data_IF_234636180691
#
_entry.id   IF_234636180691
#
_cell.length_a   1.000
_cell.length_b   1.000
_cell.length_c   1.000
_cell.angle_alpha   90.00
_cell.angle_beta   90.00
_cell.angle_gamma   90.00
#
_symmetry.space_group_name_H-M   'P 1'
#
loop_
_entity.id
_entity.type
_entity.pdbx_description
1 polymer ?
#
# COMPACT_ATOMS: atom_id res chain seq x y z
N UNK A 1 7.40 5.52 9.42
CA UNK A 1 9.15 5.26 9.82
C UNK A 1 9.90 5.37 8.38
N UNK A 2 9.67 4.19 7.62
CA UNK A 2 11.19 4.05 6.56
C UNK A 2 11.44 5.09 5.79
N UNK A 3 10.62 6.56 5.04
CA UNK A 3 11.27 6.51 4.63
C UNK A 3 12.11 8.04 4.56
N UNK A 4 11.70 8.34 6.14
CA UNK A 4 13.10 8.91 6.90
C UNK A 4 14.35 8.32 7.78
N UNK A 5 14.19 7.42 7.80
CA UNK A 5 15.49 6.16 7.70
C UNK A 5 15.93 6.60 6.36
N UNK A 6 15.51 6.40 5.25
CA UNK A 6 15.96 6.00 3.94
C UNK A 6 16.84 7.46 3.49
N UNK A 7 16.00 8.21 4.14
CA UNK A 7 17.12 9.39 3.26
C UNK A 7 17.94 10.14 4.45
N UNK A 8 18.17 9.73 5.33
CA UNK A 8 18.53 10.35 6.68
C UNK A 8 19.70 9.30 6.64
N UNK A 9 19.69 7.75 7.02
CA UNK A 9 20.29 7.00 7.66
C UNK A 9 19.93 5.41 6.71
N UNK A 10 20.19 5.64 5.38
CA UNK A 10 20.29 4.42 4.17
C UNK A 10 20.48 3.00 4.67
N UNK A 11 21.62 2.95 5.82
CA UNK A 11 22.05 1.84 6.19
C UNK A 11 20.77 1.10 7.01
N UNK A 12 20.45 1.77 7.63
CA UNK A 12 19.15 1.67 8.95
C UNK A 12 17.58 1.42 8.15
N UNK A 13 17.71 1.28 7.02
CA UNK A 13 16.42 1.25 6.17
C UNK A 13 17.14 -0.08 5.10
N UNK A 14 18.21 -0.10 5.00
CA UNK A 14 18.25 -1.22 4.27
C UNK A 14 18.14 -2.66 5.62
N UNK A 15 19.07 -2.25 6.83
CA UNK A 15 18.58 -3.71 7.60
C UNK A 15 17.09 -3.83 7.96
N UNK A 16 15.83 -2.75 8.04
CA UNK A 16 14.73 -3.02 7.71
C UNK A 16 13.94 -3.74 6.31
N UNK A 17 14.72 -3.55 5.28
CA UNK A 17 13.86 -4.74 4.23
C UNK A 17 14.78 -5.94 4.76
N UNK A 18 16.18 -6.35 4.97
CA UNK A 18 16.98 -7.49 4.98
C UNK A 18 15.90 -8.06 5.99
N UNK A 19 15.66 -7.47 6.90
CA UNK A 19 14.27 -8.30 7.95
C UNK A 19 13.34 -8.97 7.19
N UNK A 20 12.37 -8.68 6.23
CA UNK A 20 11.85 -8.70 5.41
C UNK A 20 12.22 -9.64 3.98
N UNK A 21 13.38 -9.61 3.41
CA UNK A 21 13.90 -10.40 2.34
C UNK A 21 14.19 -11.82 3.29
N UNK A 22 14.92 -11.63 4.43
CA UNK A 22 15.47 -13.21 5.24
C UNK A 22 13.92 -13.96 5.88
N UNK A 23 13.09 -13.01 5.74
CA UNK A 23 11.65 -13.83 5.88
C UNK A 23 10.15 -14.31 4.37
N UNK A 24 11.08 -13.86 3.44
CA UNK A 24 10.98 -14.09 2.23
C UNK A 24 9.95 -15.51 2.03
N UNK A 25 10.97 -16.43 2.23
CA UNK A 25 10.19 -18.27 2.48
C UNK A 25 9.42 -18.13 3.45
N UNK A 26 9.06 -17.50 4.31
CA UNK A 26 7.96 -17.73 5.22
C UNK A 26 6.36 -16.97 4.71
N UNK A 27 7.00 -15.96 3.76
CA UNK A 27 5.82 -15.20 3.26
C UNK A 27 5.41 -15.89 1.90
N UNK A 28 6.06 -16.61 1.70
CA UNK A 28 5.86 -17.40 0.51
C UNK A 28 4.98 -18.67 0.62
N UNK A 29 5.62 -19.05 1.80
CA UNK A 29 4.86 -20.28 2.44
C UNK A 29 3.09 -20.00 2.86
N UNK A 30 3.10 -18.64 3.32
CA UNK A 30 1.68 -18.02 3.84
C UNK A 30 0.85 -17.49 2.49
N UNK A 31 1.36 -17.21 1.66
CA UNK A 31 0.63 -17.28 0.51
C UNK A 31 0.03 -18.51 0.25
N UNK A 32 0.75 -19.43 0.04
CA UNK A 32 0.57 -21.13 -0.30
C UNK A 32 -0.71 -21.76 0.11
N UNK A 33 -0.29 -21.04 1.95
CA UNK A 33 -1.40 -21.67 2.56
C UNK A 33 -2.58 -21.64 2.70
N UNK A 34 -2.63 -19.94 1.81
CA UNK A 34 -3.93 -19.09 1.57
C UNK A 34 -4.59 -19.83 0.15
N UNK A 35 -3.89 -20.43 -0.80
CA UNK A 35 -4.27 -20.39 -1.96
C UNK A 35 -3.76 -19.71 -3.08
N UNK A 36 -2.56 -19.00 -2.46
CA UNK A 36 -2.36 -17.81 -3.57
C UNK A 36 -0.89 -18.48 -3.68
N UNK A 37 -0.18 -17.39 -5.07
CA UNK A 37 1.21 -17.90 -5.30
C UNK A 37 2.19 -16.56 -4.62
N UNK A 38 3.86 -16.44 -4.73
CA UNK A 38 4.13 -15.57 -4.63
C UNK A 38 4.18 -15.77 -3.05
N UNK A 39 4.64 -14.37 -2.64
CA UNK A 39 5.00 -13.56 -1.46
C UNK A 39 3.72 -12.77 -0.72
N UNK A 40 2.98 -13.82 0.07
CA UNK A 40 2.36 -12.95 1.01
C UNK A 40 2.69 -12.54 2.49
N UNK A 41 3.41 -11.43 2.58
CA UNK A 41 3.84 -11.22 4.42
C UNK A 41 2.67 -10.81 5.03
N UNK A 42 2.52 -11.49 6.44
CA UNK A 42 2.06 -11.23 7.40
C UNK A 42 1.65 -9.63 7.85
N UNK A 43 0.51 -9.44 8.46
CA UNK A 43 -0.11 -7.97 8.75
C UNK A 43 1.12 -7.73 9.86
N UNK A 44 1.14 -8.88 10.91
CA UNK A 44 1.91 -8.42 12.08
C UNK A 44 3.03 -9.73 12.16
N UNK A 45 3.87 -9.39 12.59
CA UNK A 45 5.47 -10.56 11.94
C UNK A 45 6.61 -9.99 13.21
N UNK A 46 7.40 -11.03 13.48
CA UNK A 46 8.29 -11.41 14.95
C UNK A 46 9.28 -12.02 14.22
N UNK A 47 9.55 -11.99 15.08
CA UNK A 47 11.68 -13.29 14.71
C UNK A 47 11.04 -14.40 13.87
N UNK A 48 10.33 -15.19 13.61
CA UNK A 48 9.65 -16.26 13.13
C UNK A 48 9.24 -15.85 11.50
N UNK A 49 8.25 -14.27 11.66
CA UNK A 49 8.23 -14.00 10.28
C UNK A 49 6.97 -14.57 9.93
N UNK A 50 6.11 -15.92 10.28
CA UNK A 50 5.20 -16.21 10.50
C UNK A 50 3.71 -15.03 10.75
N UNK A 51 2.86 -15.36 10.62
CA UNK A 51 1.54 -14.80 11.17
C UNK A 51 1.04 -15.02 12.52
N UNK A 52 1.17 -13.41 13.05
CA UNK A 52 0.85 -13.58 15.03
C UNK A 52 0.15 -12.78 14.71
N UNK A 53 -0.54 -12.20 14.30
CA UNK A 53 -2.24 -11.31 14.28
C UNK A 53 -2.85 -12.27 14.89
N UNK A 54 -3.51 -11.98 15.97
CA UNK A 54 -4.88 -12.56 16.87
C UNK A 54 -5.68 -13.21 16.14
N UNK A 55 -6.01 -14.51 16.27
CA UNK A 55 -6.72 -14.85 15.13
C UNK A 55 -8.24 -14.41 14.86
N UNK A 56 -8.52 -13.72 15.92
CA UNK A 56 -10.17 -13.22 15.96
C UNK A 56 -9.95 -11.74 15.44
N UNK A 57 -8.51 -11.30 14.83
CA UNK A 57 -8.69 -10.21 14.18
C UNK A 57 -8.51 -10.34 12.91
N UNK A 58 -9.41 -10.12 11.39
CA UNK A 58 -9.33 -10.32 10.11
C UNK A 58 -8.33 -10.00 9.47
N UNK A 59 -7.52 -8.56 10.30
CA UNK A 59 -6.53 -7.83 9.72
C UNK A 59 -5.41 -9.27 9.11
N UNK A 60 -5.03 -9.99 9.87
CA UNK A 60 -3.83 -11.12 9.49
C UNK A 60 -4.72 -11.53 8.10
N UNK A 61 -5.94 -12.24 8.54
CA UNK A 61 -6.24 -12.58 7.12
C UNK A 61 -6.27 -12.27 5.98
N UNK A 62 -6.84 -11.10 6.00
CA UNK A 62 -7.52 -10.24 4.99
C UNK A 62 -6.80 -8.88 4.36
N UNK A 63 -6.09 -7.77 5.43
CA UNK A 63 -5.64 -7.04 5.44
C UNK A 63 -4.21 -6.81 4.57
N UNK A 64 -4.06 -7.25 2.94
CA UNK A 64 -2.95 -7.83 2.22
C UNK A 64 -2.22 -6.76 1.90
N UNK A 65 -2.47 -5.71 1.76
CA UNK A 65 -1.67 -4.57 1.70
C UNK A 65 -0.42 -4.07 1.69
N UNK A 66 -0.58 -5.27 3.07
CA UNK A 66 1.40 -5.18 3.61
C UNK A 66 1.97 -5.56 2.56
N UNK A 67 1.75 -6.30 2.15
CA UNK A 67 2.57 -7.68 1.19
C UNK A 67 3.00 -6.62 0.03
N UNK A 68 2.28 -5.04 -0.72
CA UNK A 68 2.71 -4.40 -1.35
C UNK A 68 3.07 -2.88 -0.93
N UNK A 69 2.93 -3.06 0.39
CA UNK A 69 3.69 -2.04 1.18
C UNK A 69 5.31 -2.44 1.37
N UNK A 70 5.46 -3.42 1.71
CA UNK A 70 6.34 -4.45 1.53
C UNK A 70 7.53 -3.98 0.31
N UNK A 71 6.78 -4.21 -0.69
CA UNK A 71 7.53 -3.89 -1.85
C UNK A 71 7.52 -2.20 -2.32
N UNK A 72 6.78 -1.44 -2.06
CA UNK A 72 6.78 -0.20 -2.13
C UNK A 72 8.06 0.51 -1.12
N UNK A 73 8.82 -0.32 -0.21
CA UNK A 73 9.65 0.07 0.22
C UNK A 73 10.73 -0.50 -0.20
N UNK A 74 10.89 -1.77 -0.23
CA UNK A 74 12.02 -1.98 -1.09
C UNK A 74 12.44 -1.41 -2.76
N UNK A 75 11.41 -1.15 -3.38
CA UNK A 75 11.45 -0.21 -4.85
C UNK A 75 12.09 0.92 -3.89
N UNK A 76 11.23 1.69 -3.45
CA UNK A 76 12.12 2.91 -2.87
C UNK A 76 13.25 3.14 -2.20
N UNK A 77 14.01 2.08 -1.39
CA UNK A 77 15.44 2.22 -1.41
C UNK A 77 15.97 2.10 -2.20
N UNK A 78 15.68 0.63 -3.62
CA UNK A 78 16.77 1.32 -5.29
C UNK A 78 16.49 2.55 -5.45
N UNK A 79 15.01 3.16 -5.14
CA UNK A 79 14.78 4.75 -6.36
C UNK A 79 15.70 5.19 -5.39
N UNK A 80 16.09 5.74 -4.31
CA UNK A 80 17.28 6.70 -3.29
C UNK A 80 18.42 6.23 -3.61
N UNK A 81 18.95 4.89 -3.53
CA UNK A 81 20.39 4.42 -3.30
C UNK A 81 20.85 4.19 -4.64
N UNK A 82 20.22 4.05 -5.65
CA UNK A 82 20.42 3.63 -7.21
C UNK A 82 21.14 2.32 -7.25
N UNK A 83 21.30 1.28 -6.29
CA UNK A 83 22.33 0.27 -5.56
C UNK A 83 21.57 -0.54 -6.66
N UNK A 84 22.12 -0.89 -8.07
CA UNK A 84 21.59 -2.04 -8.77
C UNK A 84 21.85 -3.55 -8.42
N UNK A 85 23.05 -3.94 -7.75
CA UNK A 85 23.62 -4.73 -7.45
C UNK A 85 22.56 -5.15 -5.95
N UNK A 86 22.16 -4.65 -5.08
CA UNK A 86 21.35 -4.80 -4.01
C UNK A 86 19.96 -4.96 -4.78
N UNK A 87 19.49 -4.74 -5.84
CA UNK A 87 18.40 -4.79 -6.44
C UNK A 87 18.08 -5.96 -6.91
N UNK A 88 19.69 -6.48 -7.59
CA UNK A 88 19.83 -7.82 -7.97
C UNK A 88 19.85 -9.16 -7.49
N UNK A 89 20.37 -8.79 -5.86
CA UNK A 89 20.28 -10.03 -5.20
C UNK A 89 19.44 -9.78 -3.62
N UNK A 90 18.66 -8.61 -3.82
CA UNK A 90 17.72 -8.61 -2.21
C UNK A 90 16.54 -8.28 -2.96
N UNK A 91 16.45 -7.08 -3.50
CA UNK A 91 15.52 -6.25 -3.95
C UNK A 91 14.66 -6.70 -4.85
N UNK A 92 14.93 -7.09 -6.07
CA UNK A 92 13.79 -7.76 -7.22
C UNK A 92 13.05 -8.99 -6.74
N UNK A 93 13.77 -9.70 -5.43
CA UNK A 93 13.07 -11.48 -5.09
C UNK A 93 11.75 -10.92 -4.27
N UNK A 94 11.86 -10.17 -3.36
CA UNK A 94 10.88 -9.45 -2.49
C UNK A 94 9.91 -9.13 -4.10
N UNK A 95 9.93 -8.13 -4.92
CA UNK A 95 9.21 -6.98 -5.50
C UNK A 95 8.29 -8.53 -6.97
N UNK A 96 9.44 -9.21 -7.24
CA UNK A 96 8.75 -10.20 -8.03
C UNK A 96 7.94 -11.14 -7.21
N UNK A 97 8.31 -11.46 -6.10
CA UNK A 97 7.35 -12.42 -5.57
C UNK A 97 6.25 -11.88 -5.26
N UNK A 98 5.95 -10.90 -4.23
CA UNK A 98 4.74 -9.92 -4.00
C UNK A 98 4.42 -9.55 -5.16
N UNK A 99 4.81 -9.55 -6.56
CA UNK A 99 3.67 -9.28 -7.49
C UNK A 99 2.99 -10.46 -8.43
N UNK A 100 3.57 -11.65 -8.31
CA UNK A 100 3.36 -12.83 -8.36
C UNK A 100 1.89 -13.27 -7.41
N UNK A 101 2.53 -12.56 -5.89
CA UNK A 101 1.30 -12.90 -4.98
C UNK A 101 -0.34 -11.90 -6.03
N UNK A 102 0.04 -10.68 -6.12
CA UNK A 102 -0.84 -10.04 -6.76
C UNK A 102 -1.48 -10.18 -7.78
N UNK A 103 -0.86 -11.02 -8.78
CA UNK A 103 -1.58 -12.00 -10.46
C UNK A 103 -2.31 -13.16 -10.02
N UNK A 104 -2.09 -13.88 -8.61
CA UNK A 104 -2.72 -14.88 -8.35
C UNK A 104 -3.72 -14.72 -7.29
N UNK A 105 -3.84 -13.51 -6.35
CA UNK A 105 -5.11 -12.70 -5.71
C UNK A 105 -6.25 -12.41 -6.99
N UNK A 106 -6.13 -11.48 -7.55
CA UNK A 106 -6.87 -10.97 -8.18
C UNK A 106 -7.69 -12.13 -9.31
N UNK A 107 -8.97 -11.40 -9.20
CA UNK A 107 -9.87 -12.23 -10.23
C UNK A 107 -10.36 -11.36 -11.76
N UNK A 108 -10.20 -12.01 -12.58
CA UNK A 108 -10.82 -11.42 -13.62
C UNK A 108 -12.26 -11.46 -14.30
N UNK A 109 -13.42 -10.22 -14.18
CA UNK A 109 -14.50 -10.25 -14.47
C UNK A 109 -14.41 -10.45 -16.25
N UNK A 110 -15.68 -11.00 -16.89
CA UNK A 110 -15.84 -11.43 -18.35
C UNK A 110 -15.76 -9.67 -19.21
N UNK A 111 -15.99 -8.92 -18.84
CA UNK A 111 -15.26 -7.31 -19.22
C UNK A 111 -13.89 -7.01 -18.95
N UNK A 112 -12.98 -8.01 -18.67
CA UNK A 112 -11.85 -7.80 -18.33
C UNK A 112 -11.35 -7.14 -17.70
N UNK A 113 -12.27 -6.69 -16.61
CA UNK A 113 -11.58 -6.16 -15.37
C UNK A 113 -10.98 -6.82 -14.24
N UNK A 114 -10.02 -6.37 -13.57
CA UNK A 114 -9.74 -7.28 -12.56
C UNK A 114 -10.17 -6.32 -11.15
N UNK A 115 -10.18 -7.26 -10.58
CA UNK A 115 -10.66 -7.10 -8.98
C UNK A 115 -9.52 -7.65 -7.90
N UNK A 116 -9.37 -7.19 -7.16
CA UNK A 116 -9.22 -7.34 -5.98
C UNK A 116 -10.34 -7.66 -4.46
N UNK A 117 -10.87 -8.52 -4.63
CA UNK A 117 -12.11 -8.76 -4.11
C UNK A 117 -12.20 -9.67 -2.34
N UNK A 118 -12.94 -9.32 -1.28
CA UNK A 118 -12.82 -9.73 0.14
C UNK A 118 -11.32 -9.25 0.79
N UNK A 119 -11.20 -8.45 0.66
CA UNK A 119 -9.74 -7.51 1.44
C UNK A 119 -10.30 -6.48 3.24
N UNK A 120 -10.03 -6.25 3.75
CA UNK A 120 -9.64 -5.30 4.63
C UNK A 120 -9.07 -4.49 4.43
N UNK A 121 -9.58 -3.43 4.27
CA UNK A 121 -8.88 -1.54 3.57
C UNK A 121 -7.59 -1.14 4.82
N UNK A 122 -6.70 -0.18 4.04
CA UNK A 122 -6.55 0.14 5.71
C UNK A 122 -6.96 1.23 6.63
N UNK A 123 -8.81 1.34 6.01
CA UNK A 123 -9.48 1.70 7.26
C UNK A 123 -9.82 0.21 7.67
N UNK A 124 -9.22 -0.16 8.95
CA UNK A 124 -9.58 -1.53 9.35
C UNK A 124 -10.98 -1.41 9.57
N UNK A 125 -12.32 0.06 9.52
CA UNK A 125 -13.23 -0.52 10.08
C UNK A 125 -14.52 -0.66 8.72
N UNK A 126 -13.31 -1.13 7.18
CA UNK A 126 -13.80 -1.63 6.22
C UNK A 126 -13.29 -2.89 6.23
N UNK A 127 -14.42 -4.53 6.32
CA UNK A 127 -13.84 -5.80 6.55
C UNK A 127 -14.61 -5.96 4.98
N UNK A 128 -14.60 -6.96 4.81
CA UNK A 128 -14.99 -7.94 3.62
C UNK A 128 -15.45 -7.10 2.38
N UNK A 129 -14.29 -6.18 2.13
CA UNK A 129 -14.52 -5.12 1.02
C UNK A 129 -14.63 -5.58 -0.43
N UNK A 130 -14.86 -4.95 -1.36
CA UNK A 130 -14.02 -5.19 -2.46
C UNK A 130 -13.31 -4.14 -3.52
N UNK A 131 -12.45 -4.37 -3.99
CA UNK A 131 -11.64 -3.07 -4.69
C UNK A 131 -11.27 -1.88 -4.18
N UNK A 132 -11.01 -2.32 -2.49
CA UNK A 132 -10.42 -1.36 -2.13
C UNK A 132 -9.02 -0.45 -2.48
N UNK A 133 -9.69 1.08 -2.41
CA UNK A 133 -8.66 1.81 -3.39
C UNK A 133 -7.04 1.73 -3.33
N UNK A 134 -6.82 2.23 -1.48
CA UNK A 134 -5.42 1.86 -1.45
C UNK A 134 -4.98 0.71 -1.39
N UNK A 135 -5.41 -1.09 -1.44
CA UNK A 135 -5.31 -2.12 -1.51
C UNK A 135 -4.86 -2.53 -3.37
N UNK A 136 -5.87 -2.18 -3.95
CA UNK A 136 -5.78 -1.88 -5.67
C UNK A 136 -4.55 -0.89 -6.38
N UNK A 137 -4.60 0.48 -5.29
CA UNK A 137 -3.14 1.23 -5.46
C UNK A 137 -1.81 0.41 -5.33
N UNK A 138 -1.26 -0.14 -4.44
CA UNK A 138 -0.32 -0.04 -3.36
C UNK A 138 -0.03 -2.00 -4.84
N UNK A 139 -1.26 -2.56 -5.06
CA UNK A 139 -0.98 -3.86 -5.88
C UNK A 139 -0.27 -3.08 -7.29
N UNK A 140 -1.07 -2.34 -7.59
CA UNK A 140 -0.68 -1.56 -8.87
C UNK A 140 0.85 -1.20 -8.77
N UNK A 141 1.23 -0.21 -8.19
CA UNK A 141 2.28 0.34 -7.81
C UNK A 141 3.57 -0.68 -8.06
N UNK A 142 3.11 -2.23 -7.17
CA UNK A 142 4.33 -2.83 -7.19
C UNK A 142 4.12 -4.14 -8.58
N UNK A 143 3.11 -4.24 -9.04
CA UNK A 143 3.60 -5.07 -10.46
C UNK A 143 4.34 -3.88 -11.54
N UNK A 144 4.12 -2.66 -11.27
CA UNK A 144 5.22 -1.42 -11.69
C UNK A 144 6.32 -1.60 -11.53
N UNK A 145 6.61 -1.41 -10.14
CA UNK A 145 7.85 -2.10 -9.84
C UNK A 145 8.59 -3.19 -10.02
N UNK A 146 7.83 -4.24 -10.16
CA UNK A 146 8.78 -5.67 -10.51
C UNK A 146 9.24 -5.74 -12.22
N UNK A 147 8.15 -5.00 -12.66
CA UNK A 147 8.35 -5.05 -14.24
C UNK A 147 8.94 -3.98 -14.54
N UNK A 148 9.53 -2.84 -13.89
CA UNK A 148 10.35 -2.08 -14.03
C UNK A 148 11.94 -2.65 -13.62
N UNK A 149 12.19 -3.46 -12.32
CA UNK A 149 12.87 -3.72 -11.75
C UNK A 149 13.62 -4.48 -12.33
N UNK A 150 12.90 -5.18 -12.92
CA UNK A 150 13.29 -6.60 -14.43
C UNK A 150 13.52 -6.10 -15.36
N UNK A 151 13.27 -5.15 -16.11
CA UNK A 151 14.01 -4.41 -17.00
C UNK A 151 15.21 -3.59 -16.29
N UNK A 152 15.82 -2.93 -15.55
CA UNK A 152 17.11 -2.61 -14.97
C UNK A 152 17.71 -3.43 -15.26
N UNK A 153 17.52 -4.82 -14.49
CA UNK A 153 18.81 -5.77 -14.42
C UNK A 153 18.39 -6.64 -16.01
N UNK A 154 17.50 -6.45 -16.79
CA UNK A 154 18.06 -6.91 -18.19
C UNK A 154 17.47 -8.24 -17.82
N UNK A 155 16.50 -8.53 -17.35
CA UNK A 155 15.67 -9.85 -16.85
C UNK A 155 14.18 -9.74 -17.83
N UNK A 156 14.25 -11.19 -18.25
CA UNK A 156 12.81 -11.38 -18.82
C UNK A 156 11.77 -10.55 -17.86
N UNK A 157 10.63 -9.64 -18.18
CA UNK A 157 9.71 -9.53 -16.73
C UNK A 157 8.56 -10.46 -17.57
N UNK A 158 7.71 -10.37 -16.71
CA UNK A 158 6.68 -10.78 -16.82
C UNK A 158 5.39 -10.21 -17.29
N UNK A 159 4.72 -10.40 -18.91
CA UNK A 159 3.82 -8.86 -19.05
C UNK A 159 2.42 -9.24 -18.54
N UNK A 160 2.22 -10.01 -17.87
CA UNK A 160 1.13 -10.15 -16.80
C UNK A 160 1.34 -9.18 -15.91
N UNK A 161 2.48 -8.77 -15.38
CA UNK A 161 2.09 -7.50 -14.14
C UNK A 161 1.61 -6.20 -14.68
N UNK A 162 1.93 -5.66 -15.87
CA UNK A 162 1.56 -4.65 -16.60
C UNK A 162 0.23 -4.62 -17.12
N UNK A 163 -0.06 -5.72 -17.38
CA UNK A 163 -1.83 -6.10 -18.11
C UNK A 163 -2.36 -6.10 -16.55
N UNK A 164 -2.13 -6.73 -15.59
CA UNK A 164 -2.86 -6.55 -14.01
C UNK A 164 -3.29 -5.40 -14.00
N UNK A 165 -1.91 -4.89 -13.70
CA UNK A 165 -1.51 -2.97 -13.05
C UNK A 165 -2.66 -2.23 -13.92
N UNK A 166 -3.23 -2.40 -15.18
CA UNK A 166 -3.40 -1.98 -16.22
C UNK A 166 -5.19 -1.91 -15.68
N UNK A 167 -5.43 -3.31 -15.46
CA UNK A 167 -6.74 -3.24 -15.08
C UNK A 167 -7.35 -3.24 -13.83
N UNK A 168 -6.93 -2.73 -12.96
CA UNK A 168 -6.87 -2.54 -11.34
C UNK A 168 -7.54 -1.15 -11.92
N UNK A 169 -8.69 -0.97 -11.14
CA UNK A 169 -9.36 0.57 -11.15
C UNK A 169 -9.74 0.82 -9.79
N UNK A 170 -9.68 2.00 -9.97
CA UNK A 170 -10.63 3.06 -8.76
C UNK A 170 -11.89 3.66 -9.49
N UNK A 171 -12.94 3.49 -8.20
CA UNK A 171 -14.20 4.08 -8.14
C UNK A 171 -14.55 4.75 -7.68
N UNK A 172 -15.10 5.56 -8.40
CA UNK A 172 -15.65 7.64 -7.81
C UNK A 172 -17.27 7.24 -7.83
N UNK A 173 -17.83 9.21 -6.68
CA UNK A 173 -18.83 9.09 -6.82
C UNK A 173 -19.12 10.09 -8.05
N UNK A 174 -20.40 10.36 -8.13
CA UNK A 174 -21.19 11.40 -9.47
C UNK A 174 -20.71 12.43 -9.27
N UNK A 175 -19.90 13.26 -7.98
CA UNK A 175 -19.62 14.72 -8.14
C UNK A 175 -17.63 14.50 -8.17
N UNK A 176 -17.05 12.89 -8.41
CA UNK A 176 -16.21 12.86 -8.91
C UNK A 176 -15.03 12.49 -7.75
N UNK A 177 -15.60 12.52 -6.27
CA UNK A 177 -15.31 11.80 -5.13
C UNK A 177 -14.92 10.61 -5.30
N UNK A 178 -13.38 10.23 -5.41
CA UNK A 178 -12.66 8.62 -5.39
C UNK A 178 -13.18 8.18 -4.22
N UNK A 179 -13.92 6.65 -4.41
CA UNK A 179 -14.45 5.62 -3.47
C UNK A 179 -13.58 5.01 -2.37
N UNK A 180 -13.57 5.02 -1.55
CA UNK A 180 -12.52 4.23 -0.59
C UNK A 180 -12.72 2.35 -1.28
N UNK A 181 -13.87 2.00 -1.21
CA UNK A 181 -14.01 0.94 -1.77
C UNK A 181 -14.98 1.00 -2.84
N UNK A 182 -15.65 -0.63 -4.06
CA UNK A 182 -16.54 -0.26 -5.01
C UNK A 182 -18.17 0.10 -4.36
N UNK A 183 -18.85 -0.60 -3.10
CA UNK A 183 -19.94 -0.44 -2.41
C UNK A 183 -19.77 0.89 -1.84
N UNK A 184 -18.95 1.56 -1.30
CA UNK A 184 -18.45 2.67 -0.47
C UNK A 184 -19.42 3.97 -0.64
N UNK A 185 -20.33 4.31 0.37
CA UNK A 185 -21.52 5.31 0.60
C UNK A 185 -20.84 6.41 0.94
N UNK A 186 -19.60 6.59 1.81
CA UNK A 186 -19.85 7.78 2.22
C UNK A 186 -19.78 7.82 4.32
N UNK A 187 -19.65 6.24 3.96
CA UNK A 187 -19.59 6.43 5.84
C UNK A 187 -18.57 6.60 6.24
N UNK A 188 -18.46 6.49 7.98
CA UNK A 188 -16.96 7.24 8.97
C UNK A 188 -16.22 5.96 8.68
N UNK A 189 -15.15 6.71 8.76
CA UNK A 189 -13.40 5.62 8.30
C UNK A 189 -12.66 5.95 9.52
N UNK A 190 -12.24 4.74 9.84
CA UNK A 190 -11.30 4.48 11.23
C UNK A 190 -10.02 5.43 10.86
N UNK A 191 -9.35 5.38 9.68
CA UNK A 191 -8.28 6.42 8.87
C UNK A 191 -8.15 6.32 7.88
N UNK A 192 -6.92 7.27 7.32
CA UNK A 192 -6.96 7.48 6.02
C UNK A 192 -6.25 6.05 5.03
N UNK A 193 -7.11 6.52 4.20
CA UNK A 193 -7.39 5.15 3.13
C UNK A 193 -7.05 5.81 1.69
N UNK A 194 -8.01 6.09 0.86
CA UNK A 194 -8.15 7.02 -0.30
C UNK A 194 -6.85 8.10 -0.49
N UNK A 195 -6.51 8.49 0.60
CA UNK A 195 -5.61 9.85 0.76
C UNK A 195 -4.25 9.19 0.69
N UNK A 196 -4.33 7.89 0.60
CA UNK A 196 -2.75 7.26 0.71
C UNK A 196 -2.31 7.30 -1.20
N UNK A 197 -3.35 7.37 -1.97
CA UNK A 197 -3.32 7.09 -3.54
C UNK A 197 -2.10 8.60 -4.04
N UNK A 198 -2.10 9.71 -3.43
CA UNK A 198 -1.47 10.55 -3.77
C UNK A 198 0.04 10.66 -2.41
N UNK A 199 0.11 10.12 -1.87
CA UNK A 199 1.57 10.12 -1.25
C UNK A 199 1.23 8.77 0.27
N UNK A 200 1.82 7.11 0.21
CA UNK A 200 2.97 7.20 -0.27
C UNK A 200 2.84 6.77 -1.94
N UNK A 201 1.43 6.21 -2.59
CA UNK A 201 1.71 5.51 -4.05
C UNK A 201 2.39 6.32 -5.58
N UNK A 202 1.39 7.82 -4.78
CA UNK A 202 2.17 8.92 -6.44
C UNK A 202 0.83 8.38 -7.31
N UNK A 203 -0.27 7.88 -6.94
CA UNK A 203 -1.44 7.30 -8.51
C UNK A 203 -2.38 8.83 -8.92
N UNK A 204 -2.47 9.24 -7.48
CA UNK A 204 -3.64 10.95 -7.41
C UNK A 204 -2.55 11.65 -7.75
N UNK A 205 -2.36 12.63 -8.55
CA UNK A 205 -1.34 14.04 -8.73
C UNK A 205 -2.11 15.07 -9.04
N UNK A 206 -3.28 15.17 -9.68
CA UNK A 206 -3.82 16.42 -10.04
C UNK A 206 -4.21 16.86 -8.53
N UNK A 207 -4.03 18.03 -8.29
CA UNK A 207 -3.93 18.85 -7.38
C UNK A 207 -5.62 19.56 -6.83
N UNK A 208 -6.29 19.22 -7.81
CA UNK A 208 -8.17 19.27 -7.36
C UNK A 208 -8.45 17.92 -7.01
N UNK A 209 -8.25 16.79 -7.65
CA UNK A 209 -8.80 15.89 -7.35
C UNK A 209 -8.21 15.54 -5.67
N UNK A 210 -7.07 15.35 -5.19
CA UNK A 210 -6.16 15.38 -4.32
C UNK A 210 -7.01 16.22 -3.12
N UNK A 211 -7.55 17.76 -3.66
CA UNK A 211 -8.11 18.78 -2.41
C UNK A 211 -9.33 18.13 -2.20
N UNK A 212 -10.18 17.64 -3.62
CA UNK A 212 -11.45 16.87 -2.95
C UNK A 212 -11.72 15.95 -2.09
N UNK A 213 -10.99 15.25 -2.87
CA UNK A 213 -10.69 13.73 -1.79
C UNK A 213 -10.43 14.32 -0.19
N UNK A 214 -9.17 15.03 0.06
CA UNK A 214 -9.25 14.97 1.47
C UNK A 214 -9.86 15.73 2.09
N UNK A 215 -11.25 16.70 1.70
CA UNK A 215 -12.23 17.50 1.91
C UNK A 215 -13.15 16.56 2.40
N UNK A 216 -13.35 15.85 1.84
CA UNK A 216 -14.22 14.71 2.04
C UNK A 216 -14.05 13.28 2.68
N UNK A 217 -12.92 12.82 2.74
CA UNK A 217 -12.13 11.78 4.35
C UNK A 217 -12.03 12.56 5.32
N UNK A 218 -11.34 14.28 5.39
CA UNK A 218 -11.34 14.52 6.44
C UNK A 218 -12.22 14.98 7.59
N UNK A 219 -13.13 14.98 7.21
CA UNK A 219 -14.28 15.00 8.05
C UNK A 219 -14.64 13.70 8.80
N UNK A 220 -14.80 12.17 7.81
CA UNK A 220 -15.06 11.02 8.15
C UNK A 220 -14.21 10.42 9.35
N UNK A 221 -12.94 11.07 9.56
CA UNK A 221 -12.14 9.80 10.77
C UNK A 221 -12.95 10.58 11.69
N UNK A 222 -12.40 9.33 12.98
CA UNK A 222 -12.96 10.28 14.49
C UNK A 222 -12.29 11.24 14.58
N UNK A 223 -12.82 12.13 15.23
CA UNK A 223 -12.58 13.83 16.13
C UNK A 223 -11.84 13.22 17.62
N UNK A 224 -11.31 12.26 18.51
CA UNK A 224 -10.72 11.72 19.35
C UNK A 224 -10.42 10.09 18.95
N UNK A 225 -8.64 10.13 19.42
CA UNK A 225 -8.36 8.49 18.90
C UNK A 225 -8.27 7.98 17.43
N UNK A 226 -8.54 8.68 16.44
CA UNK A 226 -7.96 8.92 15.31
C UNK A 226 -6.30 8.50 15.16
N UNK A 227 -5.58 7.64 14.56
CA UNK A 227 -4.59 6.91 14.04
C UNK A 227 -3.51 8.02 14.07
N UNK A 228 -2.79 7.91 14.47
CA UNK A 228 -1.71 9.28 14.41
C UNK A 228 -1.35 9.39 13.02
N UNK A 229 -0.99 7.99 12.07
CA UNK A 229 -0.55 7.80 10.59
C UNK A 229 -1.49 8.73 10.10
N UNK A 230 -2.82 8.80 10.33
CA UNK A 230 -3.94 9.67 9.45
C UNK A 230 -3.82 10.86 9.91
N UNK A 231 -3.27 11.70 10.62
CA UNK A 231 -3.20 13.34 10.70
C UNK A 231 -1.87 13.53 10.17
N UNK A 232 -0.51 12.66 10.14
CA UNK A 232 0.99 12.94 9.79
C UNK A 232 0.56 13.22 7.89
N UNK A 233 -0.54 12.11 7.85
CA UNK A 233 -1.20 12.02 5.94
C UNK A 233 -1.79 13.69 5.01
N UNK A 234 -2.55 13.81 6.32
CA UNK A 234 -3.57 14.80 5.98
C UNK A 234 -2.49 16.23 6.03
N UNK A 235 -1.88 16.51 7.17
CA UNK A 235 -1.48 17.36 7.07
C UNK A 235 0.37 17.33 6.03
N UNK A 236 0.55 16.27 5.43
CA UNK A 236 1.33 16.55 4.27
C UNK A 236 0.65 16.79 3.12
N UNK A 237 -0.53 16.23 2.79
CA UNK A 237 -1.31 16.37 1.54
C UNK A 237 -1.92 17.48 1.53
N UNK A 238 -2.30 18.73 2.90
CA UNK A 238 -2.63 19.98 2.60
C UNK A 238 -1.57 20.86 2.68
N UNK A 239 -0.29 20.49 3.41
CA UNK A 239 1.31 21.19 2.77
C UNK A 239 1.36 21.17 1.37
N UNK A 240 0.92 19.97 0.92
CA UNK A 240 1.90 19.96 -0.65
C UNK A 240 0.51 21.20 -1.58
N UNK A 241 -0.54 21.31 -0.93
CA UNK A 241 -1.51 21.78 -1.63
C UNK A 241 -1.55 23.77 -1.37
N UNK A 242 -0.72 23.75 -0.24
CA UNK A 242 -0.04 25.23 -0.20
C UNK A 242 -1.10 25.85 0.58
N UNK A 243 -2.15 24.68 1.77
CA UNK A 243 -3.28 24.67 2.93
C UNK A 243 -2.47 24.71 4.14
N UNK A 244 -1.43 25.86 4.55
CA UNK A 244 -0.64 25.92 5.51
C UNK A 244 -1.48 25.85 6.73
N UNK A 245 -2.03 26.66 7.11
CA UNK A 245 -3.21 26.41 8.31
C UNK A 245 -3.74 25.12 8.71
N UNK A 246 -4.29 24.35 7.57
CA UNK A 246 -4.78 23.29 7.61
C UNK A 246 -3.81 21.83 8.37
N UNK A 247 -2.78 22.51 7.62
CA UNK A 247 -1.33 21.37 7.23
C UNK A 247 -0.67 21.61 8.90
N UNK A 248 -0.93 22.25 9.54
CA UNK A 248 -0.51 23.17 10.99
C UNK A 248 -1.61 21.95 11.77
N UNK A 249 -2.56 22.52 11.61
CA UNK A 249 -3.61 21.91 12.35
C UNK A 249 -3.16 20.54 12.35
N UNK A 250 -3.30 19.38 11.28
CA UNK A 250 -2.86 18.07 11.62
C UNK A 250 -1.83 17.84 11.94
N UNK A 251 -0.77 18.54 11.28
CA UNK A 251 0.55 18.25 12.33
C UNK A 251 0.60 18.41 13.72
N UNK A 252 -0.66 19.46 13.92
CA UNK A 252 -0.05 19.45 16.01
C UNK A 252 -1.19 18.37 16.42
N UNK A 253 -2.16 17.48 15.58
CA UNK A 253 -2.85 16.73 16.24
C UNK A 253 -2.19 15.40 15.81
N UNK A 254 -1.40 15.03 14.97
CA UNK A 254 -0.46 14.04 14.94
C UNK A 254 0.94 14.07 15.98
N UNK A 255 1.13 14.88 16.78
CA UNK A 255 2.35 15.52 17.27
C UNK A 255 1.58 14.88 18.90
N UNK A 256 0.43 15.45 19.40
CA UNK A 256 -0.07 15.70 20.63
C UNK A 256 -1.09 14.57 21.02
N UNK A 257 -0.98 12.84 20.34
CA UNK A 257 -1.16 11.46 20.31
C UNK A 257 -0.48 10.90 20.88
N UNK A 258 0.77 11.08 21.67
CA UNK A 258 1.57 10.39 21.99
C UNK A 258 2.20 10.89 23.67
#
# INVERSE_FOLDING_TARGET
>A
MFPALLMLQPKLAESLIDYRYNRLETAKKNAFEHGYQGAMYPWESSDSGFEETPVWALAGTFEHHISGCVALAAWNYYRVTQDTKWLAEKGFSILEATANFWLSRAEYEADGKAHIKNVVAADEWAENVDDDAFTNGVAKVNLQAAAQAARILKQAANPDWETLASRLSFYQFADGVTKEHRTYNGESIKQADVNLLPYPLNLIRDPQQIKKDLEFYSVRVPEKNTPAMTQAIFSLLYARLGEADKAWHFFQDATYLI
#
